data_IF_907457341588
#
_entry.id   IF_907457341588
#
_cell.length_a   1.000
_cell.length_b   1.000
_cell.length_c   1.000
_cell.angle_alpha   90.00
_cell.angle_beta   90.00
_cell.angle_gamma   90.00
#
_symmetry.space_group_name_H-M   'P 1'
#
loop_
_entity.id
_entity.type
_entity.pdbx_description
1 polymer ?
#
# COMPACT_ATOMS: atom_id res chain seq x y z
N UNK A 1 -29.98 -90.60 12.78
CA UNK A 1 -30.43 -89.26 12.35
C UNK A 1 -29.60 -88.23 12.48
N UNK A 2 -29.27 -87.44 12.05
CA UNK A 2 -27.44 -86.50 12.45
C UNK A 2 -28.50 -85.09 11.61
N UNK A 3 -28.69 -84.01 12.92
CA UNK A 3 -28.93 -82.81 12.63
C UNK A 3 -27.78 -82.20 12.59
N UNK A 4 -27.45 -81.61 11.36
CA UNK A 4 -25.76 -80.95 11.46
C UNK A 4 -26.35 -79.29 11.44
N UNK A 5 -26.57 -78.61 12.78
CA UNK A 5 -27.05 -76.93 12.71
C UNK A 5 -25.42 -76.52 12.46
N UNK A 6 -25.35 -75.82 11.04
CA UNK A 6 -24.94 -74.48 10.18
C UNK A 6 -25.45 -73.08 10.60
N UNK A 7 -24.54 -72.91 12.13
CA UNK A 7 -24.55 -71.28 12.33
C UNK A 7 -23.66 -71.00 11.03
N UNK A 8 -24.25 -69.22 11.06
CA UNK A 8 -24.04 -68.13 9.63
C UNK A 8 -23.24 -67.69 10.37
N UNK A 9 -22.02 -67.07 11.04
CA UNK A 9 -21.31 -65.59 11.24
C UNK A 9 -21.74 -64.69 10.20
N UNK A 10 -22.43 -63.33 11.13
CA UNK A 10 -22.60 -62.57 9.90
C UNK A 10 -21.58 -61.75 10.49
N UNK A 11 -20.11 -60.94 9.63
CA UNK A 11 -19.37 -60.46 10.08
C UNK A 11 -19.42 -58.72 9.87
N UNK A 12 -19.65 -58.00 10.88
CA UNK A 12 -20.54 -56.76 10.71
C UNK A 12 -18.95 -56.24 10.32
N UNK A 13 -18.88 -55.46 9.41
CA UNK A 13 -17.62 -54.42 8.96
C UNK A 13 -17.90 -52.84 9.54
N UNK A 14 -17.56 -52.92 10.54
CA UNK A 14 -17.06 -51.15 11.24
C UNK A 14 -16.46 -50.34 10.14
N UNK A 15 -16.87 -49.60 9.57
CA UNK A 15 -16.21 -48.63 8.95
C UNK A 15 -16.05 -47.84 9.63
N UNK A 16 -15.08 -47.39 9.99
CA UNK A 16 -14.24 -46.47 10.95
C UNK A 16 -13.95 -44.85 9.96
N UNK A 17 -15.47 -43.87 9.59
CA UNK A 17 -14.87 -42.66 9.01
C UNK A 17 -13.94 -42.07 10.02
N UNK A 18 -12.74 -41.70 9.77
CA UNK A 18 -11.65 -40.76 10.15
C UNK A 18 -11.85 -39.34 9.62
N UNK A 19 -12.99 -38.59 9.93
CA UNK A 19 -13.32 -37.37 9.58
C UNK A 19 -11.98 -36.73 10.16
N UNK A 20 -11.19 -36.74 9.15
CA UNK A 20 -9.81 -35.68 9.36
C UNK A 20 -10.52 -34.26 9.25
N UNK A 21 -10.95 -33.37 10.34
CA UNK A 21 -11.09 -31.90 10.20
C UNK A 21 -9.58 -31.25 10.02
N UNK A 22 -9.83 -30.75 8.65
CA UNK A 22 -8.80 -29.85 8.29
C UNK A 22 -9.03 -28.89 9.01
N UNK A 23 -8.08 -28.32 10.10
CA UNK A 23 -8.56 -26.96 10.37
C UNK A 23 -7.66 -26.07 9.41
N UNK A 24 -8.51 -25.43 9.03
CA UNK A 24 -8.10 -24.44 7.54
C UNK A 24 -7.45 -23.66 9.25
N UNK A 25 -6.12 -23.29 8.49
CA UNK A 25 -5.65 -22.45 9.39
C UNK A 25 -5.75 -20.72 8.76
N UNK A 26 -6.75 -20.05 9.53
CA UNK A 26 -6.92 -18.78 9.06
C UNK A 26 -6.07 -17.89 8.60
N UNK A 27 -6.21 -17.42 7.09
CA UNK A 27 -5.31 -16.50 6.41
C UNK A 27 -5.55 -15.52 6.86
N UNK A 28 -4.55 -15.07 7.47
CA UNK A 28 -3.98 -13.58 7.74
C UNK A 28 -4.57 -12.84 6.80
N UNK A 29 -5.00 -11.78 7.43
CA UNK A 29 -5.82 -10.27 6.42
C UNK A 29 -4.74 -9.71 5.68
N UNK A 30 -4.58 -10.10 4.49
CA UNK A 30 -3.99 -9.01 3.51
C UNK A 30 -4.17 -7.56 3.24
N UNK A 31 -2.76 -6.85 3.72
CA UNK A 31 -2.50 -5.62 3.53
C UNK A 31 -1.68 -5.54 2.35
N UNK A 32 -1.98 -4.60 1.50
CA UNK A 32 -1.21 -4.35 0.22
C UNK A 32 -1.04 -3.07 0.09
N UNK A 33 0.70 -2.40 -0.12
CA UNK A 33 0.78 -1.63 0.01
C UNK A 33 1.09 -1.03 -1.49
N UNK A 34 1.02 -0.24 -2.21
CA UNK A 34 1.00 0.67 -2.88
C UNK A 34 2.02 1.93 -2.72
N UNK A 35 2.87 2.02 -3.49
CA UNK A 35 3.39 3.44 -3.12
C UNK A 35 4.59 3.98 -3.89
N UNK A 36 5.69 4.49 -4.24
CA UNK A 36 6.91 4.86 -5.15
C UNK A 36 7.90 4.88 -4.23
N UNK A 37 9.25 5.44 -4.86
CA UNK A 37 10.35 5.59 -4.38
C UNK A 37 10.42 5.47 -2.47
N UNK A 38 9.47 6.18 -1.94
CA UNK A 38 9.25 6.09 -0.41
C UNK A 38 9.09 4.83 0.55
N UNK A 39 8.08 4.28 -0.31
CA UNK A 39 8.00 2.59 -0.05
C UNK A 39 9.12 1.85 -0.42
N UNK A 40 9.20 1.75 -1.46
CA UNK A 40 10.28 1.03 -1.91
C UNK A 40 11.35 1.07 -1.11
N UNK A 41 12.08 2.50 -0.32
CA UNK A 41 13.24 2.47 0.35
C UNK A 41 14.46 2.73 -0.39
N UNK A 42 14.46 3.81 -1.62
CA UNK A 42 15.09 4.51 -2.12
C UNK A 42 16.21 4.84 -1.61
N UNK A 43 17.51 4.88 -1.56
CA UNK A 43 18.56 5.63 -1.10
C UNK A 43 19.42 5.72 -2.57
N UNK A 44 19.59 7.10 -2.07
CA UNK A 44 20.64 7.99 -3.15
C UNK A 44 21.84 8.19 -2.30
N UNK A 45 23.04 7.96 -3.31
CA UNK A 45 24.57 8.40 -2.48
C UNK A 45 24.94 9.28 -3.20
N UNK A 46 25.25 10.54 -2.83
CA UNK A 46 25.84 12.05 -3.47
C UNK A 46 26.84 11.93 -3.92
N UNK A 47 27.85 11.46 -3.35
CA UNK A 47 29.38 11.01 -4.10
C UNK A 47 29.47 10.03 -5.27
N UNK A 48 28.75 9.17 -5.22
CA UNK A 48 28.90 8.16 -6.04
C UNK A 48 27.93 8.35 -7.16
N UNK A 49 26.79 9.05 -7.04
CA UNK A 49 25.52 9.09 -7.46
C UNK A 49 24.88 7.55 -8.03
N UNK A 50 25.21 6.83 -7.26
CA UNK A 50 24.67 5.64 -6.91
C UNK A 50 23.07 5.15 -6.42
N UNK A 51 22.22 4.74 -6.80
CA UNK A 51 20.93 4.28 -5.83
C UNK A 51 21.42 2.71 -5.21
N UNK A 52 20.67 2.79 -4.22
CA UNK A 52 20.56 1.80 -4.03
C UNK A 52 18.93 1.34 -3.05
N UNK A 53 18.61 0.21 -2.04
CA UNK A 53 17.47 0.04 -1.68
C UNK A 53 17.70 -0.16 -0.19
N UNK A 54 17.21 0.26 0.60
CA UNK A 54 17.23 -0.34 2.34
C UNK A 54 16.80 -1.79 2.07
N UNK A 55 17.68 -2.34 3.15
CA UNK A 55 16.99 -3.63 3.79
C UNK A 55 15.44 -3.75 3.62
N UNK A 56 14.67 -4.91 3.15
CA UNK A 56 13.25 -4.96 2.85
C UNK A 56 13.06 -4.87 4.29
N UNK A 57 13.11 -5.38 5.23
CA UNK A 57 12.92 -5.20 6.73
C UNK A 57 12.75 -3.72 7.45
N UNK A 58 13.63 -3.25 6.98
CA UNK A 58 14.01 -1.72 7.29
C UNK A 58 13.10 -0.66 6.90
N UNK A 59 12.11 -1.26 5.82
CA UNK A 59 11.48 -0.01 5.28
C UNK A 59 9.94 0.29 5.83
N UNK A 60 9.41 1.11 5.64
CA UNK A 60 8.25 1.67 6.34
C UNK A 60 7.14 -0.12 6.44
N UNK A 61 6.47 -0.48 5.61
CA UNK A 61 5.81 -1.13 5.57
C UNK A 61 6.06 -2.39 6.42
N UNK A 62 7.39 -2.88 6.24
CA UNK A 62 7.34 -3.65 7.21
C UNK A 62 7.83 -3.40 8.28
N UNK A 63 8.05 -2.31 8.85
CA UNK A 63 8.48 -1.96 10.15
C UNK A 63 7.11 -1.74 10.63
N UNK A 64 5.51 -1.36 10.05
CA UNK A 64 4.16 -1.26 10.16
C UNK A 64 4.45 -2.45 10.53
N UNK A 65 4.25 -3.50 10.18
CA UNK A 65 3.98 -4.65 10.16
C UNK A 65 3.88 -5.52 11.50
N UNK A 66 5.92 -5.01 11.82
CA UNK A 66 6.19 -6.03 12.82
C UNK A 66 5.49 -5.37 14.17
N UNK A 67 5.51 -3.82 13.83
CA UNK A 67 4.38 -3.17 15.09
C UNK A 67 3.24 -3.58 15.18
N UNK A 68 2.71 -3.94 14.35
CA UNK A 68 0.89 -4.71 14.04
C UNK A 68 1.43 -5.89 14.86
N UNK A 69 2.46 -6.61 14.93
CA UNK A 69 2.79 -8.00 15.36
C UNK A 69 2.49 -9.23 14.67
N UNK A 70 3.10 -8.99 13.35
CA UNK A 70 2.67 -9.69 12.50
C UNK A 70 1.76 -10.10 12.00
N UNK A 71 0.53 -9.46 11.96
CA UNK A 71 -1.30 -10.12 12.23
C UNK A 71 -0.94 -10.00 10.90
N UNK A 72 -0.49 -9.92 9.96
CA UNK A 72 -1.39 -9.28 8.31
C UNK A 72 -0.14 -10.00 7.95
N UNK A 73 -0.68 -10.60 6.82
CA UNK A 73 -0.57 -10.41 5.56
C UNK A 73 0.51 -9.25 4.52
N UNK A 74 1.51 -9.19 4.33
CA UNK A 74 2.16 -8.00 3.49
C UNK A 74 2.70 -7.88 2.20
N UNK A 75 1.57 -7.40 1.45
CA UNK A 75 2.34 -7.60 -0.05
C UNK A 75 2.04 -6.03 -0.21
N UNK A 76 3.86 -6.06 -1.09
CA UNK A 76 4.36 -4.54 -1.18
C UNK A 76 4.49 -4.03 -2.94
N UNK A 77 3.59 -3.61 -2.99
CA UNK A 77 3.96 -2.85 -5.30
C UNK A 77 4.69 -1.50 -5.05
N UNK A 78 5.71 -1.14 -4.85
CA UNK A 78 6.61 0.15 -5.25
C UNK A 78 7.38 0.36 -6.25
N UNK A 79 6.86 1.84 -6.73
CA UNK A 79 7.88 1.66 -8.04
C UNK A 79 8.25 3.29 -8.10
N UNK A 80 9.70 3.14 -7.80
CA UNK A 80 10.39 4.24 -7.38
C UNK A 80 9.85 5.47 -9.22
N UNK A 81 9.47 7.01 -8.89
CA UNK A 81 8.93 7.49 -9.55
C UNK A 81 7.40 6.97 -10.08
N UNK A 82 6.86 6.64 -9.46
CA UNK A 82 5.39 6.34 -9.58
C UNK A 82 4.57 7.31 -8.77
N UNK A 83 3.84 8.03 -9.86
CA UNK A 83 2.86 9.28 -10.04
C UNK A 83 1.32 8.69 -9.25
N UNK A 84 0.15 9.78 -8.63
CA UNK A 84 -1.18 9.14 -8.81
C UNK A 84 -1.56 9.04 -10.04
N UNK A 85 -2.08 9.52 -10.94
CA UNK A 85 -2.50 9.06 -12.32
C UNK A 85 -2.42 10.38 -13.29
N UNK A 86 -1.06 10.53 -13.61
CA UNK A 86 -0.34 10.76 -14.88
C UNK A 86 1.02 9.95 -15.42
N UNK A 87 1.21 10.27 -16.50
CA UNK A 87 2.31 9.79 -17.01
C UNK A 87 3.56 10.12 -16.74
N UNK A 88 4.56 9.58 -16.96
CA UNK A 88 6.11 9.58 -16.59
C UNK A 88 6.26 10.17 -17.87
N UNK A 89 6.52 11.47 -18.42
CA UNK A 89 7.50 11.63 -19.44
C UNK A 89 8.49 10.84 -20.08
N UNK A 90 8.27 10.36 -21.10
CA UNK A 90 9.63 9.74 -21.68
C UNK A 90 10.94 10.48 -21.17
N UNK A 91 12.11 10.09 -20.46
CA UNK A 91 12.89 10.46 -19.87
C UNK A 91 14.09 9.82 -20.14
N UNK A 92 15.51 10.47 -20.50
CA UNK A 92 16.24 9.37 -21.20
C UNK A 92 17.06 8.45 -19.92
N UNK A 93 16.58 9.00 -18.87
CA UNK A 93 17.55 8.01 -17.32
C UNK A 93 16.31 6.88 -17.05
N UNK A 94 15.43 6.95 -18.00
CA UNK A 94 14.14 5.50 -16.92
C UNK A 94 14.45 4.62 -17.78
N UNK A 95 15.41 4.34 -18.84
CA UNK A 95 15.56 3.00 -19.11
C UNK A 95 14.15 2.94 -20.70
N UNK A 96 13.68 1.71 -20.69
CA UNK A 96 12.94 1.39 -21.50
C UNK A 96 11.49 1.21 -20.57
N UNK A 97 11.65 1.61 -19.58
CA UNK A 97 9.60 1.35 -18.80
C UNK A 97 8.96 2.53 -19.56
N UNK A 98 8.11 2.35 -20.41
CA UNK A 98 7.20 2.95 -20.89
C UNK A 98 6.33 4.05 -19.63
N UNK A 99 6.06 5.50 -19.83
CA UNK A 99 5.95 6.76 -19.26
C UNK A 99 4.65 6.16 -18.35
N UNK A 100 3.84 5.25 -19.05
CA UNK A 100 2.43 4.71 -18.41
C UNK A 100 2.58 3.86 -17.70
N UNK A 101 3.78 3.03 -17.18
CA UNK A 101 4.47 1.95 -16.19
C UNK A 101 3.88 2.84 -14.91
N UNK A 102 4.47 3.97 -14.93
CA UNK A 102 4.45 4.90 -14.11
C UNK A 102 3.26 5.67 -13.40
N UNK A 103 2.37 5.60 -14.16
CA UNK A 103 0.66 6.04 -13.63
C UNK A 103 0.54 4.84 -12.71
N UNK A 104 0.13 5.61 -11.96
CA UNK A 104 -0.88 4.63 -10.64
C UNK A 104 -1.82 4.36 -10.34
N UNK A 105 -2.92 5.05 -11.31
CA UNK A 105 -4.09 4.57 -11.42
C UNK A 105 -4.09 3.74 -12.67
N UNK A 106 -3.71 3.68 -13.50
CA UNK A 106 -3.29 3.07 -14.85
C UNK A 106 -2.97 1.34 -14.59
N UNK A 107 -1.73 1.01 -13.39
CA UNK A 107 -1.42 0.17 -13.03
C UNK A 107 -1.80 -0.68 -12.14
N UNK A 108 -2.66 0.11 -11.00
CA UNK A 108 -3.30 -0.44 -10.09
C UNK A 108 -4.59 -1.67 -10.27
N UNK A 109 -5.10 -1.58 -11.29
CA UNK A 109 -5.75 -2.99 -11.51
C UNK A 109 -4.91 -4.05 -11.47
N UNK A 110 -4.02 -4.22 -12.33
CA UNK A 110 -3.16 -5.05 -12.79
C UNK A 110 -3.08 -5.55 -11.17
N UNK A 111 -2.20 -5.13 -10.95
CA UNK A 111 -1.82 -4.97 -9.56
C UNK A 111 -2.41 -5.42 -8.07
N UNK A 112 -3.41 -5.09 -7.91
CA UNK A 112 -4.59 -5.49 -7.49
C UNK A 112 -5.32 -7.07 -7.68
N UNK A 113 -5.19 -7.09 -8.74
CA UNK A 113 -5.88 -8.38 -9.62
C UNK A 113 -4.99 -9.44 -9.16
N UNK A 114 -3.74 -9.42 -9.28
CA UNK A 114 -2.78 -10.05 -8.87
C UNK A 114 -2.50 -10.55 -7.77
N UNK A 115 -3.00 -9.60 -6.70
CA UNK A 115 -2.69 -10.22 -4.86
C UNK A 115 -4.05 -10.39 -4.54
N UNK A 116 -5.60 -10.62 -4.95
CA UNK A 116 -5.80 -10.96 -4.50
C UNK A 116 -6.00 -11.98 -3.09
N UNK A 117 -6.63 -12.54 -2.50
CA UNK A 117 -8.12 -11.76 -1.85
C UNK A 117 -7.13 -10.23 -0.87
N UNK A 118 -7.54 -9.21 -0.77
CA UNK A 118 -7.11 -7.72 -0.18
C UNK A 118 -7.73 -7.41 0.65
N UNK A 119 -7.52 -7.34 1.57
CA UNK A 119 -8.50 -6.42 3.26
C UNK A 119 -8.48 -4.70 3.21
N UNK A 120 -7.12 -4.85 2.67
CA UNK A 120 -6.81 -3.05 3.18
C UNK A 120 -5.62 -2.95 1.86
N UNK A 121 -5.91 -1.72 1.46
CA UNK A 121 -4.70 -1.41 0.70
C UNK A 121 -4.46 0.24 0.79
N UNK A 122 -3.36 0.19 1.34
CA UNK A 122 -2.51 1.67 1.76
C UNK A 122 -1.59 2.33 0.58
N UNK A 123 -2.40 3.12 0.20
CA UNK A 123 -1.43 4.38 -0.80
C UNK A 123 -0.84 5.08 -0.14
N UNK A 124 0.62 5.27 -0.61
CA UNK A 124 1.03 6.53 -0.34
C UNK A 124 2.39 6.87 -1.88
N UNK A 125 1.37 7.66 -2.39
CA UNK A 125 2.08 8.28 -3.76
C UNK A 125 1.30 9.92 -3.61
N UNK A 126 2.06 10.17 -4.51
CA UNK A 126 1.52 12.35 -4.65
C UNK A 126 3.39 13.18 -5.03
N UNK A 127 4.71 12.32 -4.26
CA UNK A 127 6.01 13.03 -4.27
C UNK A 127 6.45 13.25 -5.88
N UNK A 128 5.95 12.03 -6.59
CA UNK A 128 6.48 12.40 -8.15
C UNK A 128 5.40 13.50 -9.08
N UNK A 129 4.86 13.59 -8.29
CA UNK A 129 3.50 14.58 -9.23
C UNK A 129 4.00 16.11 -9.41
N UNK A 130 4.80 15.61 -8.12
CA UNK A 130 5.11 17.62 -8.13
C UNK A 130 6.21 17.91 -8.34
N UNK A 131 7.21 16.97 -9.58
CA UNK A 131 8.15 16.94 -10.72
C UNK A 131 7.25 18.66 -11.31
N UNK A 132 8.35 19.26 -11.28
CA UNK A 132 7.95 20.38 -12.26
C UNK A 132 7.37 20.06 -13.68
N UNK A 133 7.57 19.26 -14.04
CA UNK A 133 7.15 18.77 -15.48
C UNK A 133 6.06 18.39 -16.11
N UNK A 134 5.33 17.77 -14.47
CA UNK A 134 3.82 18.09 -14.82
C UNK A 134 2.54 18.80 -14.12
N UNK A 135 3.66 20.24 -13.95
CA UNK A 135 2.62 21.45 -13.77
C UNK A 135 1.47 20.96 -12.78
N UNK A 136 1.57 20.01 -12.01
CA UNK A 136 0.26 19.73 -11.13
C UNK A 136 0.56 20.57 -9.43
N UNK A 137 -0.41 21.02 -9.13
CA UNK A 137 -0.70 21.67 -7.96
C UNK A 137 -1.37 20.57 -7.15
N UNK A 138 -1.46 21.01 -5.58
CA UNK A 138 -2.32 20.25 -4.84
C UNK A 138 -3.27 19.38 -4.42
N UNK A 139 -4.37 20.30 -5.45
CA UNK A 139 -5.80 19.92 -5.57
C UNK A 139 -5.82 18.74 -7.34
N UNK A 140 -4.80 18.66 -7.92
CA UNK A 140 -4.44 18.14 -9.32
C UNK A 140 -4.19 16.84 -8.15
N UNK A 141 -3.41 16.51 -7.59
CA UNK A 141 -2.66 15.39 -6.32
C UNK A 141 -3.43 14.74 -6.03
N UNK A 142 -4.12 16.01 -5.33
CA UNK A 142 -5.46 14.83 -4.52
C UNK A 142 -6.61 14.34 -5.26
N UNK A 143 -6.75 14.84 -6.55
CA UNK A 143 -7.80 14.09 -7.30
C UNK A 143 -7.41 12.58 -7.72
N UNK A 144 -6.29 12.96 -7.74
CA UNK A 144 -5.41 11.59 -8.33
C UNK A 144 -5.57 10.57 -7.24
N UNK A 145 -5.37 10.90 -5.69
CA UNK A 145 -5.03 9.99 -4.86
C UNK A 145 -7.07 9.32 -4.79
N UNK A 146 -7.99 10.68 -4.91
CA UNK A 146 -9.39 10.28 -5.00
C UNK A 146 -9.82 9.25 -6.46
N UNK A 147 -9.42 9.48 -7.58
CA UNK A 147 -9.26 8.85 -8.90
C UNK A 147 -8.69 7.19 -8.68
N UNK A 148 -7.48 7.00 -7.53
CA UNK A 148 -7.35 5.43 -7.08
C UNK A 148 -8.22 5.16 -6.05
N UNK A 149 -8.49 5.99 -5.27
CA UNK A 149 -9.43 5.38 -4.05
C UNK A 149 -10.78 4.54 -4.65
N UNK A 150 -11.10 5.96 -5.61
CA UNK A 150 -12.52 5.41 -6.38
C UNK A 150 -11.90 4.03 -7.65
N UNK A 151 -11.07 4.16 -7.90
CA UNK A 151 -10.83 3.05 -8.64
C UNK A 151 -10.96 1.60 -7.82
N UNK A 152 -10.07 1.62 -6.77
CA UNK A 152 -10.31 0.41 -5.44
C UNK A 152 -11.33 0.42 -5.18
N UNK A 153 -12.20 1.14 -4.52
CA UNK A 153 -13.94 0.71 -4.18
C UNK A 153 -14.70 0.50 -5.22
N UNK A 154 -14.43 0.65 -6.30
CA UNK A 154 -15.53 -0.24 -7.60
C UNK A 154 -15.55 -1.70 -7.58
N UNK A 155 -14.38 -2.15 -7.13
CA UNK A 155 -14.36 -3.77 -7.27
C UNK A 155 -14.36 -4.07 -8.34
N UNK A 156 -14.15 -3.19 -9.71
CA UNK A 156 -14.34 -3.43 -11.23
C UNK A 156 -13.01 -4.21 -11.69
N UNK A 157 -12.38 -4.22 -11.26
CA UNK A 157 -10.57 -4.59 -11.01
C UNK A 157 -10.84 -6.15 -10.94
N UNK A 158 -11.52 -6.99 -9.97
CA UNK A 158 -11.95 -8.33 -9.69
C UNK A 158 -13.34 -8.74 -10.02
N UNK A 159 -13.63 -8.40 -11.53
CA UNK A 159 -14.76 -9.32 -11.97
C UNK A 159 -14.82 -10.73 -11.91
N UNK A 160 -16.04 -11.36 -11.38
CA UNK A 160 -16.29 -12.10 -11.43
C UNK A 160 -15.46 -13.30 -10.43
N UNK A 161 -15.28 -12.36 -8.74
CA UNK A 161 -14.64 -12.91 -7.91
C UNK A 161 -15.52 -12.64 -6.42
N UNK A 162 -15.78 -13.82 -5.63
CA UNK A 162 -16.35 -13.90 -4.80
C UNK A 162 -15.38 -12.60 -3.43
N UNK A 163 -14.55 -11.94 -3.99
CA UNK A 163 -14.32 -10.86 -3.01
C UNK A 163 -15.09 -9.84 -3.15
N UNK A 164 -14.80 -9.07 -1.14
CA UNK A 164 -15.32 -7.24 -1.58
C UNK A 164 -14.43 -6.67 -1.95
N UNK A 165 -14.64 -5.44 -2.67
CA UNK A 165 -13.69 -4.38 -2.37
C UNK A 165 -13.19 -4.17 -1.00
N UNK A 166 -11.68 -4.45 -1.54
CA UNK A 166 -10.57 -3.02 0.34
C UNK A 166 -11.00 -1.88 0.70
N UNK A 167 -10.79 -1.86 1.94
CA UNK A 167 -10.99 -0.87 2.67
C UNK A 167 -9.45 0.12 1.55
N UNK A 168 -9.28 1.19 1.99
CA UNK A 168 -8.44 2.20 1.51
C UNK A 168 -8.26 3.04 2.57
N UNK A 169 -6.50 3.21 3.11
CA UNK A 169 -6.10 4.60 3.72
C UNK A 169 -5.00 5.39 2.52
N UNK A 170 -4.93 5.96 2.60
CA UNK A 170 -4.43 7.11 2.37
C UNK A 170 -3.44 7.74 2.99
N UNK A 171 -1.84 7.18 2.77
CA UNK A 171 -0.72 8.34 3.58
C UNK A 171 0.04 8.91 2.70
N UNK A 172 0.05 10.20 3.32
CA UNK A 172 0.71 11.70 2.53
C UNK A 172 2.37 11.10 2.82
N UNK A 173 3.02 11.21 1.54
CA UNK A 173 4.34 11.13 1.53
C UNK A 173 4.96 12.41 2.60
N UNK A 174 6.48 12.32 3.06
CA UNK A 174 7.11 13.23 3.93
C UNK A 174 7.08 14.69 2.59
N UNK A 175 6.96 16.07 3.57
CA UNK A 175 7.63 17.05 2.98
C UNK A 175 8.69 16.65 2.21
N UNK A 176 8.38 17.15 1.02
CA UNK A 176 10.01 17.41 0.02
C UNK A 176 10.55 19.17 -0.31
N UNK A 177 11.45 19.27 0.45
CA UNK A 177 12.06 19.87 0.02
C UNK A 177 12.78 19.97 -1.26
N UNK A 178 12.30 20.30 -2.39
CA UNK A 178 12.60 20.04 -3.66
C UNK A 178 14.09 20.79 -3.63
N UNK A 179 14.24 22.55 -3.09
CA UNK A 179 15.45 22.83 -3.45
C UNK A 179 16.57 22.61 -2.56
N UNK A 180 16.36 21.37 -1.68
CA UNK A 180 17.83 20.19 -1.14
C UNK A 180 18.11 19.23 -1.08
N UNK A 181 16.84 18.79 -2.44
CA UNK A 181 17.50 17.59 -3.12
C UNK A 181 18.22 17.73 -4.35
N UNK A 182 18.94 15.80 -4.12
CA UNK A 182 20.00 15.85 -5.53
C UNK A 182 19.12 16.09 -6.71
N UNK A 183 17.99 16.04 -6.93
CA UNK A 183 17.19 16.69 -8.19
C UNK A 183 16.13 17.81 -8.33
N UNK A 184 17.13 18.86 -7.56
CA UNK A 184 15.95 20.34 -7.40
C UNK A 184 16.01 20.94 -8.31
N UNK A 185 16.11 20.58 -9.68
CA UNK A 185 15.56 21.37 -10.95
C UNK A 185 14.45 20.64 -10.81
N UNK A 186 14.17 19.11 -10.73
CA UNK A 186 12.94 18.54 -10.99
C UNK A 186 11.63 18.72 -10.12
N UNK A 187 12.03 18.96 -8.73
CA UNK A 187 11.05 19.11 -7.71
C UNK A 187 10.83 20.99 -7.39
N UNK A 188 11.67 21.59 -8.04
CA UNK A 188 11.25 23.15 -7.82
C UNK A 188 10.52 23.96 -7.12
N UNK A 189 9.77 24.07 -6.47
CA UNK A 189 8.64 24.71 -5.32
C UNK A 189 7.74 23.37 -4.49
N UNK A 190 8.55 22.04 -4.53
CA UNK A 190 7.58 20.77 -4.20
C UNK A 190 7.44 21.57 -2.59
N UNK A 191 8.09 21.93 -1.64
CA UNK A 191 8.21 22.06 -0.55
C UNK A 191 6.74 22.93 -0.22
N UNK A 192 6.38 24.14 -0.82
CA UNK A 192 5.11 24.85 -0.94
C UNK A 192 4.10 24.06 -1.25
N UNK A 193 3.98 23.05 -2.05
CA UNK A 193 2.88 22.43 -2.20
C UNK A 193 2.46 21.24 -0.88
N UNK A 194 3.63 20.53 -0.81
CA UNK A 194 3.55 19.99 -0.10
C UNK A 194 3.46 20.20 1.69
N UNK A 195 3.37 21.54 1.61
CA UNK A 195 2.78 22.25 3.07
C UNK A 195 1.35 22.28 2.98
N UNK A 196 0.86 22.66 1.70
CA UNK A 196 -0.69 22.67 1.25
C UNK A 196 -1.50 21.25 1.24
N UNK A 197 -0.93 20.54 0.91
CA UNK A 197 -1.43 19.19 0.65
C UNK A 197 -2.62 19.16 2.20
N UNK A 198 -2.09 18.69 3.37
CA UNK A 198 -3.13 18.53 3.97
C UNK A 198 -4.39 18.90 4.20
N UNK A 199 -4.61 20.48 4.18
CA UNK A 199 -5.81 21.09 3.80
C UNK A 199 -6.93 20.74 2.73
N UNK A 200 -6.09 20.50 1.89
CA UNK A 200 -6.81 20.50 0.49
C UNK A 200 -7.31 19.01 -0.12
N UNK A 201 -6.25 18.21 0.58
CA UNK A 201 -6.86 16.65 1.02
C UNK A 201 -7.74 16.83 1.65
N UNK A 202 -7.81 17.21 2.93
CA UNK A 202 -9.13 16.94 3.84
C UNK A 202 -10.66 17.68 3.12
N UNK A 203 -10.70 18.75 2.52
CA UNK A 203 -11.45 19.26 2.09
C UNK A 203 -11.73 18.05 0.73
N UNK A 204 -11.19 17.81 0.24
CA UNK A 204 -11.21 16.91 -1.61
C UNK A 204 -11.79 15.53 -0.60
N UNK A 205 -11.85 15.12 0.36
CA UNK A 205 -12.47 13.88 0.95
C UNK A 205 -13.40 14.52 2.02
N UNK A 206 -13.79 15.51 2.42
CA UNK A 206 -14.75 15.79 3.33
C UNK A 206 -14.17 15.20 4.87
N UNK A 207 -13.21 15.27 5.01
CA UNK A 207 -12.99 14.74 6.50
C UNK A 207 -13.47 15.81 7.60
N UNK A 208 -13.89 15.25 8.94
CA UNK A 208 -13.58 16.05 9.88
C UNK A 208 -12.17 16.63 10.30
N UNK A 209 -12.06 17.80 10.78
CA UNK A 209 -10.50 18.23 11.32
C UNK A 209 -9.89 17.06 12.09
N UNK A 210 -8.89 17.10 12.02
CA UNK A 210 -7.71 15.75 12.55
C UNK A 210 -8.17 16.06 14.32
N UNK A 211 -8.57 15.32 15.18
CA UNK A 211 -8.37 15.46 16.98
C UNK A 211 -7.77 14.66 17.20
N UNK A 212 -6.81 13.78 16.43
CA UNK A 212 -6.10 12.51 17.28
C UNK A 212 -4.47 12.46 16.37
N UNK A 213 -3.66 12.21 17.54
CA UNK A 213 -2.27 11.80 16.87
C UNK A 213 -2.03 10.76 15.96
N UNK A 214 -0.83 10.57 15.13
CA UNK A 214 -0.83 10.34 14.12
C UNK A 214 -1.01 8.77 14.20
N UNK A 215 -0.41 8.39 15.28
CA UNK A 215 -0.04 6.71 15.53
C UNK A 215 -2.06 6.37 16.08
N UNK A 216 -2.66 7.12 16.70
CA UNK A 216 -4.21 6.86 17.10
C UNK A 216 -4.79 6.34 15.83
N UNK A 217 -4.30 6.95 14.36
CA UNK A 217 -5.31 7.55 13.47
C UNK A 217 -4.79 5.86 12.52
N UNK A 218 -4.06 5.60 12.74
CA UNK A 218 -3.41 4.17 11.93
C UNK A 218 -4.12 3.10 12.58
N UNK A 219 -4.03 3.05 13.59
CA UNK A 219 -5.05 2.32 14.77
C UNK A 219 -6.93 2.13 14.55
N UNK A 220 -7.17 3.32 14.33
CA UNK A 220 -8.62 3.79 14.41
C UNK A 220 -8.99 3.49 12.96
N UNK A 221 -7.98 3.15 11.97
CA UNK A 221 -8.16 3.02 10.46
C UNK A 221 -8.20 1.55 10.29
N UNK A 222 -7.82 0.82 11.14
CA UNK A 222 -7.67 -0.59 11.04
C UNK A 222 -8.65 -1.14 11.71
N UNK A 223 -9.75 -0.71 12.80
CA UNK A 223 -10.97 -0.40 13.88
C UNK A 223 -12.55 -0.32 12.78
N UNK A 224 -12.22 1.13 12.41
CA UNK A 224 -13.61 1.97 11.85
C UNK A 224 -13.43 1.53 9.91
N UNK A 225 -14.75 0.94 9.41
CA UNK A 225 -14.04 0.29 7.85
C UNK A 225 -14.98 1.35 7.13
N UNK A 226 -14.92 3.00 7.63
CA UNK A 226 -15.81 3.61 6.74
C UNK A 226 -14.86 4.91 6.24
N UNK A 227 -13.92 5.06 6.48
CA UNK A 227 -13.17 6.65 5.67
C UNK A 227 -12.08 6.31 6.84
N UNK A 228 -10.45 6.45 5.60
CA UNK A 228 -9.63 6.85 6.81
C UNK A 228 -8.93 7.57 5.56
N UNK A 229 -8.09 8.25 6.42
CA UNK A 229 -7.06 8.89 5.62
C UNK A 229 -5.87 9.44 6.77
N UNK A 230 -4.98 8.85 6.78
CA UNK A 230 -3.72 9.80 7.72
C UNK A 230 -2.99 10.87 7.22
N UNK A 231 -3.37 11.93 7.71
CA UNK A 231 -2.84 12.96 7.40
C UNK A 231 -1.31 13.47 8.66
N UNK A 232 0.09 13.10 7.39
CA UNK A 232 1.20 12.95 7.87
C UNK A 232 1.30 14.63 8.88
N UNK A 233 1.06 14.79 10.02
CA UNK A 233 1.97 16.23 10.60
C UNK A 233 3.03 16.13 10.68
N UNK A 234 4.08 16.97 10.13
CA UNK A 234 5.45 16.18 10.58
C UNK A 234 6.19 16.32 11.95
N UNK A 235 5.15 15.92 12.41
CA UNK A 235 5.76 16.49 14.31
C UNK A 235 6.04 15.24 15.16
N UNK A 236 5.67 14.21 15.19
CA UNK A 236 5.62 13.19 16.56
C UNK A 236 6.37 11.69 15.70
N UNK A 237 6.06 11.73 14.28
CA UNK A 237 6.53 10.48 14.07
C UNK A 237 7.69 9.54 14.36
N UNK A 238 7.63 8.49 14.28
CA UNK A 238 9.68 8.14 14.62
C UNK A 238 10.03 7.63 12.97
N UNK A 239 9.67 8.20 11.93
CA UNK A 239 9.74 8.83 10.33
C UNK A 239 11.02 9.72 10.93
N UNK A 240 11.70 10.58 11.80
CA UNK A 240 12.13 11.00 11.64
C UNK A 240 13.96 10.59 12.22
N UNK A 241 13.40 9.29 13.30
CA UNK A 241 14.69 8.49 13.21
C UNK A 241 14.87 7.79 12.26
N UNK A 242 13.83 7.46 11.20
CA UNK A 242 14.36 6.40 10.27
C UNK A 242 14.66 7.38 9.04
N UNK A 243 14.38 8.94 8.98
CA UNK A 243 14.98 9.51 7.95
C UNK A 243 16.45 10.17 8.24
N UNK A 244 16.67 10.22 9.65
CA UNK A 244 18.24 10.75 10.44
C UNK A 244 19.16 9.21 9.83
N UNK A 245 18.51 8.33 10.40
CA UNK A 245 19.20 6.68 9.66
C UNK A 245 19.89 6.66 8.03
N UNK A 246 19.02 7.30 7.24
CA UNK A 246 19.18 7.20 5.58
C UNK A 246 20.09 8.23 5.34
N UNK A 247 20.08 9.42 5.92
CA UNK A 247 20.75 10.90 5.68
C UNK A 247 22.52 10.84 6.75
N UNK A 248 22.53 10.00 7.18
CA UNK A 248 23.84 9.25 7.50
C UNK A 248 24.86 8.63 6.56
#
# INVERSE_FOLDING_TARGET
MSVSLRFKATAIAVTAFLSCSVVAAQQKPTIFVYGDSNTFGWVYEPKTQIVSRLPVDETWPYFMNRELGNKYHLEVDALGGRTTDVDEPESPGSGKIPGETYNGLTTLPAALSANMPVDLVIVMLGSNDLKAGHHRGPKEIAQGLVNLTNCIKSGEWQRRTAYKPPRVLIVLPPELDGDNTPYGDFFAGALAKTKAWGPVIERQYELPAPSISTAGLLWACLINPTRCICLHTSTNFSAKRWWARSAK
#
